data_IF_264140881126
#
_entry.id   IF_264140881126
#
_cell.length_a   1.000
_cell.length_b   1.000
_cell.length_c   1.000
_cell.angle_alpha   90.00
_cell.angle_beta   90.00
_cell.angle_gamma   90.00
#
_symmetry.space_group_name_H-M   'P 1'
#
loop_
_entity.id
_entity.type
_entity.pdbx_description
1 polymer ?
#
# COMPACT_ATOMS: atom_id res chain seq x y z
N UNK A 1 11.11 -4.48 8.33
CA UNK A 1 11.15 -5.30 6.56
C UNK A 1 11.84 -5.38 6.37
N UNK A 2 12.12 -6.11 4.95
CA UNK A 2 13.31 -6.36 4.40
C UNK A 2 13.56 -5.98 2.90
N UNK A 3 12.01 -5.29 2.62
CA UNK A 3 12.17 -4.50 1.42
C UNK A 3 12.68 -5.90 -0.22
N UNK A 4 12.36 -6.87 -0.24
CA UNK A 4 12.83 -7.41 -0.72
C UNK A 4 11.94 -8.68 -1.87
N UNK A 5 10.72 -8.26 -1.75
CA UNK A 5 9.36 -8.54 -2.74
C UNK A 5 9.68 -8.05 -4.02
N UNK A 6 8.94 -8.33 -5.14
CA UNK A 6 9.03 -7.24 -6.16
C UNK A 6 7.59 -6.63 -6.18
N UNK A 7 7.46 -5.43 -6.99
CA UNK A 7 7.05 -4.33 -6.41
C UNK A 7 5.88 -5.05 -6.60
N UNK A 8 5.19 -5.84 -7.35
CA UNK A 8 4.11 -6.04 -7.11
C UNK A 8 3.49 -7.37 -5.91
N UNK A 9 4.70 -7.78 -5.03
CA UNK A 9 4.22 -8.23 -4.14
C UNK A 9 4.80 -9.96 -4.28
N UNK A 10 5.51 -10.39 -5.07
CA UNK A 10 6.03 -11.68 -4.85
C UNK A 10 7.27 -12.59 -4.28
N UNK A 11 6.70 -13.46 -3.67
CA UNK A 11 8.54 -13.88 -3.18
C UNK A 11 9.44 -14.00 -4.26
N UNK A 12 10.59 -13.00 -3.49
CA UNK A 12 12.21 -13.65 -4.70
C UNK A 12 12.76 -14.45 -3.83
N UNK A 13 14.00 -14.78 -4.52
CA UNK A 13 14.80 -15.64 -3.81
C UNK A 13 16.01 -15.05 -2.93
N UNK A 14 15.30 -13.46 -2.93
CA UNK A 14 16.38 -12.48 -1.50
C UNK A 14 14.89 -12.31 -0.60
N UNK A 15 13.99 -12.69 -0.46
CA UNK A 15 13.06 -13.11 0.37
C UNK A 15 13.17 -14.29 1.28
N UNK A 16 13.68 -15.41 0.30
CA UNK A 16 13.68 -16.44 0.88
C UNK A 16 15.06 -16.85 1.39
N UNK A 17 16.06 -16.37 0.89
CA UNK A 17 17.49 -16.17 1.92
C UNK A 17 17.60 -15.35 2.92
N UNK A 18 16.18 -14.42 3.11
CA UNK A 18 16.56 -13.30 4.08
C UNK A 18 15.94 -14.40 5.62
N UNK A 19 14.65 -15.02 5.11
CA UNK A 19 14.00 -15.88 5.88
C UNK A 19 14.79 -16.98 6.39
N UNK A 20 15.59 -18.23 5.40
CA UNK A 20 16.56 -19.00 6.14
C UNK A 20 17.59 -18.85 6.90
N UNK A 21 18.08 -17.23 6.43
CA UNK A 21 18.93 -16.94 7.32
C UNK A 21 18.63 -17.12 8.70
N UNK A 22 17.61 -16.43 9.10
CA UNK A 22 16.63 -16.48 10.65
C UNK A 22 16.79 -17.34 11.10
N UNK A 23 16.09 -18.80 10.20
CA UNK A 23 15.35 -19.91 10.71
C UNK A 23 16.84 -21.05 10.94
N UNK A 24 17.66 -20.91 10.30
CA UNK A 24 18.73 -21.67 10.60
C UNK A 24 19.38 -21.36 12.27
N UNK A 25 19.39 -20.30 12.65
CA UNK A 25 18.80 -20.26 14.46
C UNK A 25 18.21 -20.50 15.00
N UNK A 26 17.33 -21.49 14.22
CA UNK A 26 15.77 -22.14 14.98
C UNK A 26 15.40 -21.56 16.06
N UNK A 27 14.99 -20.28 15.93
CA UNK A 27 14.22 -19.75 16.55
C UNK A 27 12.24 -20.48 17.34
N UNK A 28 11.91 -20.24 18.16
CA UNK A 28 10.51 -20.30 18.03
C UNK A 28 9.52 -19.83 17.44
N UNK A 29 9.89 -19.27 17.19
CA UNK A 29 8.99 -18.43 16.04
C UNK A 29 9.55 -17.36 15.00
N UNK A 30 9.17 -17.46 13.94
CA UNK A 30 9.39 -16.46 12.65
C UNK A 30 8.39 -15.48 12.42
N UNK A 31 7.66 -14.15 12.63
CA UNK A 31 6.39 -13.52 12.00
C UNK A 31 7.01 -12.75 10.62
N UNK A 32 6.80 -13.74 9.64
CA UNK A 32 6.58 -12.37 8.30
C UNK A 32 6.18 -11.82 8.33
N UNK A 33 7.03 -10.72 7.71
CA UNK A 33 6.97 -8.97 7.37
C UNK A 33 5.37 -8.98 7.37
N UNK A 34 5.08 -7.50 7.05
CA UNK A 34 3.99 -6.62 7.00
C UNK A 34 3.38 -7.11 5.32
N UNK A 35 2.27 -7.99 5.10
CA UNK A 35 2.13 -8.59 3.67
C UNK A 35 0.35 -7.96 3.57
N UNK A 36 0.56 -7.42 2.50
CA UNK A 36 -0.61 -6.77 2.35
C UNK A 36 -1.72 -7.88 1.98
N UNK A 37 -2.75 -7.37 2.28
CA UNK A 37 -4.15 -8.36 2.20
C UNK A 37 -5.20 -7.87 0.96
N UNK A 38 -5.06 -6.50 0.34
CA UNK A 38 -5.20 -6.08 -0.92
C UNK A 38 -4.42 -5.58 -2.22
N UNK A 39 -4.52 -5.44 -3.16
CA UNK A 39 -3.40 -4.65 -4.35
C UNK A 39 -3.16 -3.51 -4.47
N UNK A 40 -2.84 -2.90 -3.03
CA UNK A 40 -2.35 -1.54 -3.19
C UNK A 40 -0.91 -1.35 -3.23
N UNK A 41 -0.38 -0.86 -4.51
CA UNK A 41 0.78 -0.03 -4.28
C UNK A 41 1.19 0.20 -2.61
N UNK A 42 3.09 -0.32 -2.65
CA UNK A 42 3.32 -0.44 -1.01
C UNK A 42 4.41 -0.05 -1.31
N UNK A 43 5.11 -0.45 -2.24
CA UNK A 43 6.98 -0.64 -2.58
C UNK A 43 6.71 -2.11 -2.63
N UNK A 44 7.93 -2.87 -2.41
CA UNK A 44 8.77 -3.92 -2.51
C UNK A 44 7.91 -4.89 -1.10
N UNK A 45 6.73 -4.82 -1.15
CA UNK A 45 6.45 -5.72 0.23
C UNK A 45 5.46 -7.04 0.01
N UNK A 46 5.62 -7.89 0.77
CA UNK A 46 4.85 -9.15 -0.15
C UNK A 46 3.47 -9.05 -0.14
N UNK A 47 2.21 -9.89 -0.46
CA UNK A 47 0.60 -9.68 -0.73
C UNK A 47 0.41 -11.22 -0.84
N UNK A 48 -0.92 -11.03 -0.23
CA UNK A 48 -1.42 -11.93 0.10
C UNK A 48 -3.27 -12.08 -0.31
N UNK A 49 -2.96 -11.01 -1.18
CA UNK A 49 -4.83 -10.25 -1.89
C UNK A 49 -5.34 -11.04 -2.39
N UNK A 50 -4.57 -12.42 -3.30
CA UNK A 50 -5.31 -13.66 -4.16
C UNK A 50 -4.61 -14.69 -4.16
N UNK A 51 -5.33 -15.67 -4.39
CA UNK A 51 -4.39 -16.94 -4.63
C UNK A 51 -3.05 -17.36 -5.46
N UNK A 52 -2.91 -16.48 -6.17
CA UNK A 52 -1.24 -16.23 -7.47
C UNK A 52 -0.15 -16.50 -6.53
N UNK A 53 -0.48 -15.96 -5.07
CA UNK A 53 0.42 -15.48 -3.85
C UNK A 53 0.72 -16.61 -3.34
N UNK A 54 -0.17 -17.88 -2.75
CA UNK A 54 -0.06 -18.88 -2.35
C UNK A 54 1.13 -19.77 -2.72
N UNK A 55 2.32 -20.02 -3.89
CA UNK A 55 2.62 -20.76 -4.66
C UNK A 55 3.96 -20.16 -4.46
N UNK A 56 4.00 -18.86 -3.88
CA UNK A 56 5.62 -18.43 -3.58
C UNK A 56 5.07 -18.45 -2.31
N UNK A 57 4.61 -17.98 -1.34
CA UNK A 57 4.28 -18.08 -0.04
C UNK A 57 4.49 -19.49 0.76
N UNK A 58 4.21 -20.63 0.07
CA UNK A 58 4.63 -22.05 0.22
C UNK A 58 5.80 -22.62 0.07
N UNK A 59 6.44 -21.71 -0.83
CA UNK A 59 8.25 -21.74 -1.03
C UNK A 59 8.88 -21.25 -0.02
N UNK A 60 7.88 -20.20 0.82
CA UNK A 60 9.09 -19.41 2.04
C UNK A 60 8.83 -20.23 3.12
N UNK A 61 7.42 -21.02 3.11
CA UNK A 61 7.16 -22.01 4.19
C UNK A 61 7.93 -23.05 4.24
N UNK A 62 8.48 -23.29 3.29
CA UNK A 62 9.31 -24.87 2.94
C UNK A 62 10.28 -24.33 3.22
N UNK A 63 11.09 -23.57 3.16
CA UNK A 63 12.45 -22.78 3.16
C UNK A 63 13.03 -22.74 4.88
N UNK A 64 12.49 -22.25 5.51
CA UNK A 64 12.15 -21.90 6.66
C UNK A 64 11.98 -23.32 7.54
N UNK A 65 11.32 -23.88 7.18
CA UNK A 65 10.87 -25.37 7.67
C UNK A 65 12.11 -26.26 7.61
N UNK A 66 12.45 -26.23 6.66
CA UNK A 66 14.10 -27.04 5.66
C UNK A 66 15.32 -26.12 7.07
N UNK A 67 15.54 -24.87 6.71
CA UNK A 67 15.90 -24.18 7.60
C UNK A 67 16.56 -24.73 9.09
N UNK A 68 15.30 -25.12 9.72
CA UNK A 68 15.15 -24.86 10.49
C UNK A 68 15.13 -26.43 11.02
N UNK A 69 15.11 -27.02 10.41
CA UNK A 69 14.78 -28.49 10.96
C UNK A 69 13.33 -28.83 11.43
N UNK A 70 12.04 -28.29 11.02
CA UNK A 70 10.99 -27.90 11.18
C UNK A 70 10.82 -27.69 12.65
N UNK A 71 12.24 -26.61 13.32
CA UNK A 71 12.08 -26.95 14.39
C UNK A 71 10.69 -25.51 14.79
N UNK A 72 11.31 -24.36 13.86
CA UNK A 72 10.36 -23.00 14.19
C UNK A 72 8.98 -22.86 13.34
N UNK A 73 8.01 -22.29 14.50
CA UNK A 73 6.96 -21.63 13.55
C UNK A 73 7.18 -20.55 13.20
N UNK A 74 5.90 -20.58 11.69
CA UNK A 74 5.92 -19.96 11.03
C UNK A 74 4.21 -18.72 10.76
N UNK A 75 4.23 -17.62 10.96
CA UNK A 75 3.10 -17.00 11.35
C UNK A 75 3.57 -15.65 10.03
N UNK A 76 2.32 -15.26 9.73
CA UNK A 76 2.81 -14.10 9.19
C UNK A 76 1.99 -13.28 9.17
N UNK A 77 2.12 -11.71 8.62
CA UNK A 77 1.98 -10.66 9.83
C UNK A 77 0.62 -9.97 8.24
N UNK A 78 -0.66 -10.27 8.57
CA UNK A 78 -1.52 -8.96 7.65
C UNK A 78 -1.89 -8.04 7.87
N UNK A 79 -1.70 -7.09 6.81
CA UNK A 79 -2.12 -5.66 6.54
C UNK A 79 -3.03 -5.11 5.75
N UNK A 80 -3.55 -4.09 6.07
CA UNK A 80 -4.15 -3.57 5.43
C UNK A 80 -3.10 -2.23 4.89
N UNK A 81 -3.38 -1.59 4.34
CA UNK A 81 -2.56 0.00 3.57
C UNK A 81 -3.98 0.52 2.41
N UNK A 82 -3.76 1.72 3.13
CA UNK A 82 -4.29 3.07 2.13
C UNK A 82 -3.21 3.07 0.86
N UNK A 83 -4.12 3.88 0.21
CA UNK A 83 -3.31 3.98 -0.74
C UNK A 83 -1.85 5.36 -0.72
N UNK A 84 -0.72 5.16 -1.01
CA UNK A 84 -0.05 6.27 -0.68
C UNK A 84 0.85 6.40 -2.07
N UNK A 85 0.89 7.60 -2.80
CA UNK A 85 2.12 8.01 -3.61
C UNK A 85 3.09 9.02 -3.07
N UNK A 86 4.20 8.19 -3.53
CA UNK A 86 5.38 9.65 -3.06
C UNK A 86 5.13 11.09 -4.12
N UNK A 87 5.78 11.93 -2.90
CA UNK A 87 5.68 13.52 -3.62
C UNK A 87 6.32 13.25 -5.18
N UNK A 88 5.11 13.41 -6.19
CA UNK A 88 5.93 13.36 -7.46
C UNK A 88 6.93 15.47 -7.88
N UNK A 89 7.62 15.02 -8.45
CA UNK A 89 7.80 16.50 -9.36
C UNK A 89 6.65 17.78 -9.34
N UNK A 90 6.68 18.87 -8.31
CA UNK A 90 5.45 19.52 -8.61
C UNK A 90 5.06 19.87 -10.06
N UNK A 91 5.90 20.27 -11.08
CA UNK A 91 5.79 20.23 -12.38
C UNK A 91 4.53 19.15 -12.94
N UNK A 92 5.02 18.11 -12.59
CA UNK A 92 5.05 17.07 -13.28
C UNK A 92 3.37 16.35 -12.65
N UNK A 93 3.41 16.78 -11.17
CA UNK A 93 2.07 16.65 -10.31
C UNK A 93 0.90 17.81 -11.26
N UNK A 94 1.01 18.95 -11.69
CA UNK A 94 0.59 19.99 -12.01
C UNK A 94 -0.03 19.44 -13.82
N UNK A 95 0.62 18.92 -14.15
CA UNK A 95 0.84 18.09 -15.70
C UNK A 95 -0.02 16.86 -15.51
N UNK A 96 0.09 16.04 -14.57
CA UNK A 96 0.19 14.68 -15.10
C UNK A 96 -0.91 13.93 -13.90
N UNK A 97 -0.92 14.31 -12.85
CA UNK A 97 -2.13 13.98 -11.65
C UNK A 97 -2.98 14.85 -11.01
N UNK A 98 -2.89 15.87 -11.20
CA UNK A 98 -4.03 16.75 -10.83
C UNK A 98 -5.38 17.07 -11.74
N UNK A 99 -6.47 16.21 -10.58
CA UNK A 99 -7.77 16.29 -11.12
C UNK A 99 -8.39 18.03 -12.16
N UNK A 100 -8.67 18.21 -12.77
CA UNK A 100 -9.31 19.81 -13.01
C UNK A 100 -10.70 19.28 -13.21
N UNK A 101 -11.13 19.93 -11.65
CA UNK A 101 -12.56 20.53 -11.68
C UNK A 101 -13.09 21.41 -11.94
N UNK A 102 -13.90 21.50 -11.77
CA UNK A 102 -15.33 22.53 -12.34
C UNK A 102 -15.00 23.93 -11.05
N UNK A 103 -14.69 23.38 -10.24
CA UNK A 103 -14.43 24.43 -9.32
C UNK A 103 -13.04 25.26 -9.42
N UNK A 104 -11.93 24.74 -10.19
CA UNK A 104 -10.87 25.40 -10.99
C UNK A 104 -10.99 26.18 -11.79
N UNK A 105 -11.66 25.33 -12.81
CA UNK A 105 -12.47 26.40 -13.36
C UNK A 105 -12.70 27.87 -12.99
N UNK A 106 -13.75 27.65 -12.58
CA UNK A 106 -14.43 28.91 -11.67
C UNK A 106 -13.41 29.67 -10.72
N UNK A 107 -13.14 29.01 -9.98
CA UNK A 107 -11.65 30.03 -9.56
C UNK A 107 -11.08 30.39 -10.36
N UNK A 108 -10.43 30.06 -11.15
CA UNK A 108 -9.78 30.99 -12.23
C UNK A 108 -9.94 31.60 -13.37
N UNK A 109 -11.06 31.80 -13.26
CA UNK A 109 -12.35 32.42 -14.33
C UNK A 109 -11.97 31.84 -15.83
N UNK A 110 -11.72 30.44 -15.71
CA UNK A 110 -11.06 29.86 -17.05
C UNK A 110 -12.45 28.67 -17.98
N UNK A 111 -13.32 29.06 -17.87
CA UNK A 111 -14.62 28.33 -18.68
C UNK A 111 -14.34 28.18 -20.01
N UNK A 112 -13.53 29.03 -20.58
CA UNK A 112 -13.52 28.82 -21.51
C UNK A 112 -11.64 28.15 -22.25
N UNK A 113 -11.49 28.08 -21.10
CA UNK A 113 -9.73 27.49 -21.13
C UNK A 113 -9.86 25.88 -21.44
N UNK A 114 -8.88 25.08 -22.53
CA UNK A 114 -8.66 23.31 -22.30
C UNK A 114 -7.95 23.20 -21.46
N UNK A 115 -7.71 21.68 -20.62
CA UNK A 115 -7.29 21.46 -19.49
C UNK A 115 -6.21 21.98 -19.54
N UNK A 116 -5.01 21.95 -20.95
CA UNK A 116 -3.84 22.29 -21.20
C UNK A 116 -3.88 23.24 -20.77
N UNK A 117 -4.36 24.73 -21.13
CA UNK A 117 -4.31 25.44 -20.71
C UNK A 117 -4.03 25.63 -19.31
N UNK A 118 -5.01 25.08 -18.82
CA UNK A 118 -5.30 25.32 -17.16
C UNK A 118 -3.87 24.81 -16.69
N UNK A 119 -3.68 23.78 -16.99
CA UNK A 119 -2.40 23.37 -16.32
C UNK A 119 -0.92 23.70 -16.89
N UNK A 120 -0.42 24.69 -17.85
CA UNK A 120 0.19 25.59 -18.14
C UNK A 120 0.29 26.87 -17.62
N UNK A 121 -1.22 27.08 -17.25
CA UNK A 121 -1.36 28.44 -15.91
C UNK A 121 -0.67 28.25 -14.64
N UNK A 122 -1.11 26.74 -14.70
CA UNK A 122 -1.14 26.59 -12.74
C UNK A 122 0.67 26.13 -12.66
N UNK A 123 1.28 25.80 -13.84
CA UNK A 123 2.72 25.65 -13.74
C UNK A 123 3.61 26.53 -13.35
N UNK A 124 2.80 27.85 -14.34
CA UNK A 124 3.34 28.72 -14.07
C UNK A 124 3.67 29.60 -12.72
N UNK A 125 2.25 29.50 -11.73
CA UNK A 125 2.17 30.01 -10.45
C UNK A 125 3.49 29.69 -9.46
N UNK A 126 3.81 30.56 -8.68
CA UNK A 126 4.71 30.02 -7.67
C UNK A 126 3.39 29.35 -6.23
N UNK A 127 4.29 28.95 -5.26
CA UNK A 127 3.39 27.82 -4.19
C UNK A 127 2.31 29.13 -3.52
N UNK A 128 2.88 30.21 -3.28
CA UNK A 128 1.58 30.75 -2.31
C UNK A 128 0.06 31.13 -3.46
N UNK A 129 0.59 31.50 -5.04
CA UNK A 129 -0.79 31.68 -5.46
C UNK A 129 -1.21 30.20 -5.85
N UNK A 130 -0.75 28.96 -6.02
CA UNK A 130 -1.38 27.71 -6.01
C UNK A 130 -1.89 27.71 -4.81
N UNK A 131 -1.20 27.97 -3.27
CA UNK A 131 -1.90 27.74 -2.16
C UNK A 131 -3.20 28.50 -1.75
N UNK A 132 -3.76 29.69 -3.03
CA UNK A 132 -4.76 30.22 -2.94
C UNK A 132 -6.05 29.71 -4.12
N UNK A 133 -5.66 28.87 -4.98
CA UNK A 133 -6.25 28.00 -6.19
C UNK A 133 -6.44 26.62 -5.59
N UNK A 134 -5.92 25.32 -5.13
CA UNK A 134 -5.44 24.51 -5.10
C UNK A 134 -6.69 24.31 -3.86
N UNK A 135 -7.32 23.13 -3.59
CA UNK A 135 -8.35 22.63 -2.43
C UNK A 135 -6.99 22.27 -1.16
N UNK A 136 -7.37 21.95 -0.22
CA UNK A 136 -6.67 21.57 1.19
C UNK A 136 -5.84 20.01 0.80
N UNK A 137 -6.32 19.09 -0.21
CA UNK A 137 -5.98 18.02 -0.41
C UNK A 137 -5.18 17.87 -1.74
N UNK A 138 -5.19 18.80 -2.87
CA UNK A 138 -4.50 18.73 -3.66
C UNK A 138 -3.08 19.70 -3.26
N UNK A 139 -3.30 20.55 -2.65
CA UNK A 139 -1.85 21.10 -1.94
C UNK A 139 -1.42 20.37 -1.32
N UNK A 140 -1.89 19.66 -0.23
CA UNK A 140 -0.97 18.56 0.50
C UNK A 140 -0.57 17.25 -0.61
N UNK A 141 -1.14 17.07 -1.78
CA UNK A 141 -0.31 15.99 -2.35
C UNK A 141 0.61 16.69 -3.67
N UNK A 142 0.47 17.88 -3.52
CA UNK A 142 1.62 18.70 -4.21
C UNK A 142 2.71 18.88 -3.52
N UNK A 143 2.93 19.33 -2.34
CA UNK A 143 3.86 19.18 -0.84
C UNK A 143 4.39 17.93 -0.36
N UNK A 144 3.51 16.95 -0.11
CA UNK A 144 4.08 15.79 0.98
C UNK A 144 3.17 14.58 -0.37
N UNK A 145 2.90 14.60 -1.10
CA UNK A 145 2.43 13.08 -1.98
C UNK A 145 0.83 13.03 -1.50
N UNK A 146 0.15 12.37 -2.37
CA UNK A 146 -1.50 11.61 -2.36
C UNK A 146 -1.10 10.95 -1.48
N UNK A 147 -2.37 10.93 -0.20
CA UNK A 147 -2.67 9.68 0.93
C UNK A 147 -3.83 9.38 1.28
N UNK A 148 -4.48 8.23 1.13
CA UNK A 148 -6.06 8.36 1.23
C UNK A 148 -6.09 8.28 2.70
N UNK A 149 -7.19 8.55 3.44
CA UNK A 149 -7.59 8.98 5.17
C UNK A 149 -8.67 7.83 5.12
N UNK A 150 -8.86 7.47 6.16
CA UNK A 150 -10.34 6.72 6.46
C UNK A 150 -11.37 7.47 6.48
N UNK A 151 -10.90 8.83 6.75
CA UNK A 151 -12.04 9.89 7.08
C UNK A 151 -12.08 10.29 5.57
N UNK A 152 -11.67 9.78 4.40
CA UNK A 152 -12.11 9.85 3.23
C UNK A 152 -13.21 9.26 2.65
N UNK A 153 -14.49 9.54 3.38
CA UNK A 153 -15.98 8.57 3.13
C UNK A 153 -16.62 9.29 2.18
N UNK A 154 -16.30 10.12 1.11
CA UNK A 154 -16.40 10.47 -0.10
C UNK A 154 -16.02 10.00 -1.32
N UNK A 155 -14.63 9.16 -0.96
CA UNK A 155 -13.98 7.79 -1.86
C UNK A 155 -14.79 6.67 -1.69
N UNK A 156 -15.75 6.16 -2.62
CA UNK A 156 -16.00 4.89 -2.21
C UNK A 156 -15.41 3.95 -2.15
N UNK A 157 -14.13 3.63 -2.45
CA UNK A 157 -13.13 2.33 -1.93
C UNK A 157 -12.78 2.68 -0.51
N UNK A 158 -12.80 3.77 0.23
CA UNK A 158 -12.58 4.43 1.93
C UNK A 158 -13.86 4.10 2.49
N UNK A 159 -14.99 4.54 1.77
CA UNK A 159 -16.35 4.14 2.60
C UNK A 159 -16.88 2.59 2.58
N UNK A 160 -16.25 1.37 2.00
CA UNK A 160 -17.08 0.64 1.44
C UNK A 160 -15.71 -0.70 2.90
N UNK A 161 -14.73 -0.10 3.04
CA UNK A 161 -13.37 -0.66 4.14
C UNK A 161 -14.13 -0.95 5.71
N UNK A 162 -14.81 -0.62 6.07
CA UNK A 162 -15.58 -1.35 7.26
C UNK A 162 -16.11 -2.79 7.14
N UNK A 163 -16.62 -2.58 5.93
CA UNK A 163 -17.89 -3.58 5.46
C UNK A 163 -16.91 -4.72 4.61
N UNK A 164 -15.79 -4.65 3.94
CA UNK A 164 -15.29 -5.38 3.20
C UNK A 164 -14.15 -6.07 3.60
N UNK A 165 -13.31 -5.05 5.14
CA UNK A 165 -11.62 -5.30 5.59
C UNK A 165 -11.90 -7.24 6.39
N UNK A 166 -13.08 -7.35 7.32
CA UNK A 166 -12.66 -9.05 7.65
C UNK A 166 -13.37 -9.93 6.92
N UNK A 167 -14.22 -9.85 5.53
CA UNK A 167 -14.08 -10.51 4.73
C UNK A 167 -12.53 -10.92 3.77
N UNK A 168 -11.96 -9.78 4.03
CA UNK A 168 -10.29 -9.64 3.29
C UNK A 168 -9.27 -10.20 3.99
N UNK A 169 -9.51 -9.84 5.18
CA UNK A 169 -8.46 -10.16 6.33
C UNK A 169 -8.43 -12.04 6.65
N UNK A 170 -9.95 -12.54 6.72
CA UNK A 170 -10.56 -14.06 6.87
C UNK A 170 -9.71 -14.22 5.46
N UNK A 171 -9.80 -14.27 4.14
CA UNK A 171 -9.64 -14.92 2.53
C UNK A 171 -8.04 -14.45 2.96
N UNK A 172 -7.38 -13.83 3.45
CA UNK A 172 -5.73 -13.37 3.55
C UNK A 172 -5.57 -14.55 4.31
N UNK A 173 -6.03 -15.07 5.69
CA UNK A 173 -5.90 -15.75 6.73
C UNK A 173 -6.16 -17.35 5.94
N UNK A 174 -6.98 -17.71 5.13
CA UNK A 174 -7.14 -19.13 4.65
C UNK A 174 -5.94 -19.62 3.60
N UNK A 175 -5.70 -18.25 2.67
CA UNK A 175 -4.46 -18.29 1.72
C UNK A 175 -3.45 -18.82 2.93
N UNK A 176 -3.25 -18.02 3.79
CA UNK A 176 -1.82 -18.28 4.39
C UNK A 176 -1.74 -19.95 4.89
N UNK A 177 -3.18 -20.27 5.68
CA UNK A 177 -3.47 -21.70 5.77
C UNK A 177 -2.80 -22.62 4.80
N UNK A 178 -3.12 -22.16 3.50
CA UNK A 178 -3.09 -22.82 2.20
C UNK A 178 -1.26 -23.09 1.64
N UNK A 179 -0.83 -21.93 1.75
CA UNK A 179 0.28 -21.72 2.19
C UNK A 179 1.26 -22.46 2.86
N UNK A 180 0.75 -22.48 4.07
CA UNK A 180 1.14 -24.16 5.08
C UNK A 180 1.70 -23.05 6.46
N UNK A 181 0.98 -21.62 6.45
CA UNK A 181 1.61 -20.98 7.92
C UNK A 181 1.29 -21.77 8.80
N UNK A 182 1.72 -21.32 10.10
CA UNK A 182 0.98 -22.26 11.64
C UNK A 182 0.31 -21.41 11.90
N UNK A 183 -0.14 -20.20 11.52
CA UNK A 183 -0.95 -19.01 11.78
C UNK A 183 -0.43 -17.36 11.40
N UNK A 184 -1.30 -16.81 11.58
CA UNK A 184 -1.56 -15.10 10.77
C UNK A 184 -1.23 -14.11 12.33
N UNK A 185 -0.46 -13.27 11.94
CA UNK A 185 -0.56 -11.87 12.73
C UNK A 185 -1.38 -10.78 12.11
N UNK A 186 -2.73 -10.34 13.34
CA UNK A 186 -3.55 -9.45 12.33
C UNK A 186 -2.50 -7.62 12.67
N UNK A 187 -1.81 -6.87 11.69
CA UNK A 187 -1.21 -5.91 12.16
C UNK A 187 -2.31 -4.84 12.18
N UNK A 188 -2.93 -4.13 13.47
CA UNK A 188 -3.63 -3.16 13.79
C UNK A 188 -3.23 -2.11 14.57
N UNK A 189 -2.20 -1.78 14.23
CA UNK A 189 -1.21 -0.80 14.84
C UNK A 189 -0.69 0.39 14.15
N UNK A 190 0.29 1.02 14.14
CA UNK A 190 0.78 2.61 13.59
C UNK A 190 0.46 2.87 12.58
N UNK A 191 -0.78 3.04 13.00
CA UNK A 191 -1.41 4.28 12.23
C UNK A 191 -1.85 3.81 10.72
N UNK A 192 -1.97 2.26 10.35
CA UNK A 192 -2.22 1.73 9.89
C UNK A 192 -4.05 1.52 9.57
N UNK A 193 -4.77 0.86 8.46
CA UNK A 193 -6.40 1.49 7.79
C UNK A 193 -7.14 0.88 9.34
N UNK A 194 -6.95 -0.38 10.31
CA UNK A 194 -7.44 -0.83 11.11
C UNK A 194 -6.98 -0.11 12.41
N UNK A 195 -5.91 0.72 12.93
CA UNK A 195 -5.99 1.54 13.69
C UNK A 195 -6.39 3.01 13.52
N UNK A 196 -6.55 3.19 12.51
CA UNK A 196 -7.42 4.88 12.09
C UNK A 196 -8.25 4.51 11.86
N UNK A 197 -9.21 3.77 11.73
CA UNK A 197 -11.19 3.01 12.02
C UNK A 197 -10.75 3.19 13.92
#
# INVERSE_FOLDING_TARGET
VPWRATEDGEVTPAVLDWYARFARGRPGAIVVEATGIRDIPSGPLLRISNDSYIDGLSRLVDIVRKASAGHTKLFIQCIDFLSIRRRPDPERFLKEFLGITESYRETLDAKDWDERQIRDYLVSLDEASLAKILDERDLESLRMGYRERVTDMHLPQIAELPRVLPDLFAEAALRAKEAGFDGVELHYAHAYTMSSF
#
